data_IF_380735038620
#
_entry.id   IF_380735038620
#
_cell.length_a   1.000
_cell.length_b   1.000
_cell.length_c   1.000
_cell.angle_alpha   90.00
_cell.angle_beta   90.00
_cell.angle_gamma   90.00
#
_symmetry.space_group_name_H-M   'P 1'
#
loop_
_entity.id
_entity.type
_entity.pdbx_description
1 polymer ?
#
# COMPACT_ATOMS: atom_id res chain seq x y z
N UNK A 1 -21.47 -3.69 -7.40
CA UNK A 1 -21.24 -2.27 -7.33
C UNK A 1 -20.68 -2.24 -8.49
N UNK A 2 -20.98 -1.40 -9.84
CA UNK A 2 -20.04 -2.09 -11.30
C UNK A 2 -18.55 -0.52 -11.12
N UNK A 3 -17.79 -1.14 -11.65
CA UNK A 3 -16.58 -0.46 -11.79
C UNK A 3 -16.46 0.70 -12.53
N UNK A 4 -17.48 0.11 -13.63
CA UNK A 4 -17.12 1.33 -14.95
C UNK A 4 -17.96 2.74 -14.72
N UNK A 5 -18.94 2.93 -13.48
CA UNK A 5 -19.21 3.90 -13.39
C UNK A 5 -18.67 5.12 -12.84
N UNK A 6 -17.19 4.85 -12.48
CA UNK A 6 -15.79 5.74 -12.05
C UNK A 6 -14.98 6.19 -12.89
N UNK A 7 -14.59 7.65 -13.07
CA UNK A 7 -14.06 8.25 -13.84
C UNK A 7 -12.37 8.11 -13.53
N UNK A 8 -12.22 7.63 -12.21
CA UNK A 8 -10.85 7.59 -11.34
C UNK A 8 -11.09 6.73 -10.70
N UNK A 9 -9.01 5.97 -10.36
CA UNK A 9 -9.12 4.90 -9.47
C UNK A 9 -8.01 5.28 -8.81
N UNK A 10 -7.96 5.72 -7.06
CA UNK A 10 -7.67 5.87 -5.78
C UNK A 10 -6.75 4.86 -5.40
N UNK A 11 -5.08 4.34 -5.29
CA UNK A 11 -4.32 3.39 -5.27
C UNK A 11 -4.17 3.78 -3.88
N UNK A 12 -3.68 2.68 -3.26
CA UNK A 12 -2.80 2.66 -1.93
C UNK A 12 -1.34 2.03 -2.57
N UNK A 13 -0.42 2.45 -1.81
CA UNK A 13 0.80 1.65 -1.84
C UNK A 13 0.63 0.32 -1.85
N UNK A 14 -0.08 -0.03 -0.41
CA UNK A 14 -0.13 -1.38 -0.74
C UNK A 14 -1.01 -2.26 -1.66
N UNK A 15 -1.45 -1.82 -2.24
CA UNK A 15 -2.48 -2.07 -3.59
C UNK A 15 -1.10 -3.06 -4.67
N UNK A 16 -0.03 -2.17 -4.71
CA UNK A 16 0.90 -2.23 -6.05
C UNK A 16 2.12 -2.87 -5.34
N UNK A 17 2.87 -2.86 -4.55
CA UNK A 17 3.89 -3.33 -3.74
C UNK A 17 3.46 -4.39 -2.76
N UNK A 18 4.41 -4.97 -2.55
CA UNK A 18 4.31 -6.69 -1.24
C UNK A 18 5.13 -6.33 -0.16
N UNK A 19 4.00 -5.10 0.48
CA UNK A 19 4.79 -4.22 1.32
C UNK A 19 5.72 -5.57 2.63
N UNK A 20 4.61 -6.08 2.81
CA UNK A 20 4.36 -7.12 4.16
C UNK A 20 5.50 -8.02 3.70
N UNK A 21 5.67 -8.51 2.62
CA UNK A 21 6.85 -9.35 2.24
C UNK A 21 8.03 -8.94 2.73
N UNK A 22 8.24 -7.34 1.71
CA UNK A 22 9.32 -6.32 1.77
C UNK A 22 9.88 -6.41 3.35
N UNK A 23 8.58 -6.26 4.30
CA UNK A 23 9.14 -5.64 5.80
C UNK A 23 9.81 -6.45 6.27
N UNK A 24 8.98 -8.29 5.96
CA UNK A 24 9.78 -8.95 6.64
C UNK A 24 10.63 -10.27 6.08
N UNK A 25 11.18 -10.10 4.90
CA UNK A 25 12.52 -10.34 4.40
C UNK A 25 13.95 -9.21 5.19
N UNK A 26 13.56 -8.12 4.80
CA UNK A 26 14.39 -6.90 5.68
C UNK A 26 14.46 -7.24 7.14
N UNK A 27 13.46 -7.59 7.87
CA UNK A 27 13.88 -8.36 9.23
C UNK A 27 14.08 -9.20 9.61
N UNK A 28 14.30 -10.15 8.44
CA UNK A 28 14.67 -11.53 8.76
C UNK A 28 16.42 -11.61 9.70
N UNK A 29 17.09 -10.85 9.84
CA UNK A 29 18.35 -10.74 10.37
C UNK A 29 18.42 -10.85 11.97
N UNK A 30 17.57 -10.00 11.92
CA UNK A 30 16.75 -9.63 13.65
C UNK A 30 15.91 -11.09 14.14
N UNK A 31 15.36 -11.11 13.69
CA UNK A 31 14.18 -12.40 13.82
C UNK A 31 14.83 -13.51 13.96
N UNK A 32 16.09 -14.21 13.20
CA UNK A 32 16.79 -15.14 13.34
C UNK A 32 17.51 -15.36 14.58
N UNK A 33 18.30 -13.62 15.31
CA UNK A 33 18.64 -13.39 16.26
C UNK A 33 18.28 -13.34 17.25
N UNK A 34 17.07 -13.20 17.39
CA UNK A 34 16.07 -12.96 18.22
C UNK A 34 16.06 -14.56 19.35
N UNK A 35 16.26 -14.62 20.74
CA UNK A 35 15.60 -15.39 21.65
C UNK A 35 14.46 -15.86 21.67
N UNK A 36 13.51 -14.86 21.22
CA UNK A 36 12.21 -15.31 20.89
C UNK A 36 11.66 -15.48 19.57
N UNK A 37 10.96 -16.58 19.29
CA UNK A 37 10.18 -16.55 17.76
C UNK A 37 9.23 -15.78 18.09
N UNK A 38 9.08 -15.01 17.23
CA UNK A 38 8.23 -14.11 16.62
C UNK A 38 7.29 -14.75 15.61
N UNK A 39 5.61 -14.63 15.47
CA UNK A 39 5.46 -14.74 14.09
C UNK A 39 5.41 -13.73 12.76
N UNK A 40 5.02 -14.02 12.21
CA UNK A 40 5.15 -12.73 11.03
C UNK A 40 4.02 -11.62 11.13
N UNK A 41 2.81 -12.18 11.61
CA UNK A 41 1.91 -11.00 12.36
C UNK A 41 2.55 -10.35 13.36
N UNK A 42 3.08 -10.89 14.59
CA UNK A 42 3.73 -10.21 15.35
C UNK A 42 4.74 -9.14 14.87
N UNK A 43 5.79 -9.23 14.00
CA UNK A 43 6.83 -8.31 13.86
C UNK A 43 5.93 -7.32 13.05
N UNK A 44 5.21 -7.71 11.79
CA UNK A 44 4.02 -6.67 10.49
C UNK A 44 3.55 -5.84 12.24
N UNK A 45 3.15 -6.13 13.08
CA UNK A 45 2.33 -5.31 14.04
C UNK A 45 3.06 -4.68 14.94
N UNK A 46 4.00 -4.91 15.27
CA UNK A 46 5.72 -4.08 15.95
C UNK A 46 6.09 -3.10 15.31
N UNK A 47 6.30 -3.75 13.99
CA UNK A 47 6.82 -2.22 12.97
C UNK A 47 5.39 -1.80 12.35
N UNK A 48 4.21 -1.44 12.00
CA UNK A 48 3.44 -0.86 12.20
C UNK A 48 3.39 0.27 13.55
N UNK A 49 3.42 -0.44 14.83
CA UNK A 49 3.17 0.87 15.74
C UNK A 49 4.81 1.48 16.19
N UNK A 50 5.58 0.92 15.41
CA UNK A 50 6.95 2.02 15.75
C UNK A 50 6.58 2.70 14.52
N UNK A 51 6.13 2.33 13.27
CA UNK A 51 6.10 3.43 12.62
C UNK A 51 5.32 4.31 12.78
N UNK A 52 3.81 4.38 13.17
CA UNK A 52 3.33 5.37 13.74
C UNK A 52 4.04 6.06 14.92
N UNK A 53 4.75 5.33 15.74
CA UNK A 53 5.06 6.54 16.94
C UNK A 53 6.70 7.21 16.04
N UNK A 54 7.33 6.82 15.18
CA UNK A 54 8.08 7.65 14.65
C UNK A 54 7.31 9.01 13.76
N UNK A 55 6.38 8.36 12.79
CA UNK A 55 5.29 9.21 12.49
C UNK A 55 5.17 10.32 13.11
N UNK A 56 4.48 10.08 14.02
CA UNK A 56 4.06 11.56 15.04
C UNK A 56 4.94 12.04 15.74
N UNK A 57 6.12 11.59 16.20
CA UNK A 57 7.73 12.44 16.46
C UNK A 57 7.89 13.51 15.21
N UNK A 58 7.39 13.86 14.02
CA UNK A 58 6.96 14.92 13.58
C UNK A 58 8.81 15.36 12.77
N UNK A 59 9.42 14.55 12.05
CA UNK A 59 10.61 14.43 11.47
C UNK A 59 10.32 14.48 9.75
N UNK A 60 10.74 14.97 9.17
CA UNK A 60 10.89 15.20 7.73
C UNK A 60 12.14 14.25 7.58
N UNK A 61 12.43 12.96 7.83
CA UNK A 61 13.39 12.16 7.72
C UNK A 61 12.82 11.24 6.23
N UNK A 62 14.57 11.32 5.26
CA UNK A 62 14.06 10.62 4.07
C UNK A 62 13.53 8.81 4.28
N UNK A 63 13.14 8.20 3.52
CA UNK A 63 12.21 6.74 3.50
C UNK A 63 13.35 6.26 4.36
N UNK A 64 14.87 5.82 3.71
CA UNK A 64 15.81 5.46 4.31
C UNK A 64 16.48 5.92 5.60
N UNK A 65 16.20 6.82 6.17
CA UNK A 65 16.56 7.66 7.69
C UNK A 65 15.55 7.03 8.64
N UNK A 66 14.10 7.36 8.13
CA UNK A 66 12.74 6.46 8.58
C UNK A 66 13.36 5.26 8.64
N UNK A 67 13.66 4.35 7.84
CA UNK A 67 13.58 2.89 7.75
C UNK A 67 14.85 2.63 8.88
N UNK A 68 15.67 3.02 8.65
CA UNK A 68 16.81 2.57 9.99
C UNK A 68 16.79 3.12 10.74
N UNK A 69 15.75 4.29 11.21
CA UNK A 69 15.50 4.36 12.73
C UNK A 69 14.52 3.07 13.62
N UNK A 70 13.55 2.87 12.38
CA UNK A 70 12.63 1.70 12.54
C UNK A 70 13.57 0.44 12.84
N UNK A 71 14.22 0.35 12.06
CA UNK A 71 15.30 -1.18 11.99
C UNK A 71 15.26 -1.17 13.63
N UNK A 72 16.52 0.15 13.99
CA UNK A 72 17.21 -0.02 15.49
C UNK A 72 15.95 -0.20 16.34
N UNK A 73 14.96 0.59 16.45
CA UNK A 73 13.60 -0.09 17.18
C UNK A 73 12.94 -0.80 17.34
N UNK A 74 12.98 -1.91 15.98
CA UNK A 74 12.49 -3.60 16.02
C UNK A 74 13.75 -4.19 16.72
N UNK A 75 15.12 -4.10 16.70
CA UNK A 75 16.15 -4.70 17.36
C UNK A 75 15.74 -4.60 18.57
N UNK A 76 15.86 -3.53 19.45
CA UNK A 76 15.91 -3.14 20.25
C UNK A 76 14.49 -3.89 21.34
N UNK A 77 13.38 -3.52 20.62
CA UNK A 77 12.04 -4.71 20.88
C UNK A 77 12.53 -5.74 20.94
N UNK A 78 12.83 -6.49 20.23
CA UNK A 78 13.39 -8.10 20.12
C UNK A 78 14.48 -8.30 20.78
N UNK A 79 15.28 -7.69 21.52
CA UNK A 79 16.25 -7.60 22.69
C UNK A 79 17.48 -7.85 21.51
N UNK A 80 17.93 -7.95 20.44
CA UNK A 80 19.22 -7.69 19.66
C UNK A 80 20.10 -6.91 19.36
N UNK A 81 21.37 -6.35 19.31
CA UNK A 81 21.59 -5.40 19.09
C UNK A 81 22.03 -5.51 17.83
N UNK A 82 21.26 -4.43 17.27
CA UNK A 82 21.62 -4.14 15.53
C UNK A 82 22.67 -3.86 15.25
N UNK A 83 22.61 -4.92 14.24
CA UNK A 83 23.99 -4.34 12.68
C UNK A 83 23.95 -3.19 12.26
N UNK A 84 25.27 -2.47 12.27
CA UNK A 84 25.14 -1.26 11.47
C UNK A 84 25.05 -1.57 10.18
N UNK A 85 25.61 -2.23 9.03
CA UNK A 85 25.24 -2.59 8.01
C UNK A 85 24.05 -3.45 7.67
N UNK A 86 23.52 -3.95 8.66
CA UNK A 86 21.82 -4.20 8.41
C UNK A 86 20.73 -3.27 8.43
N UNK A 87 20.85 -2.23 9.30
CA UNK A 87 20.34 -1.25 9.58
C UNK A 87 19.96 -0.23 8.42
N UNK A 88 21.36 -0.22 7.85
CA UNK A 88 21.22 0.64 6.47
C UNK A 88 21.12 -0.20 5.02
N UNK A 89 21.13 -1.75 5.05
CA UNK A 89 20.44 -2.31 4.20
C UNK A 89 18.79 -2.41 4.37
N UNK A 90 18.50 -2.71 5.46
CA UNK A 90 17.01 -2.00 5.72
C UNK A 90 16.64 -0.93 5.45
N UNK A 91 17.04 0.07 5.97
CA UNK A 91 16.83 1.67 5.44
C UNK A 91 16.45 1.87 3.55
N UNK A 92 17.64 1.29 3.23
CA UNK A 92 17.01 1.41 1.69
C UNK A 92 16.25 0.27 0.93
N UNK A 93 15.71 -0.83 1.75
CA UNK A 93 15.34 -1.78 1.15
C UNK A 93 13.85 -1.39 0.38
N UNK A 94 13.36 -0.22 1.34
CA UNK A 94 11.44 -0.09 0.72
C UNK A 94 11.76 0.42 -0.32
N UNK A 95 13.20 1.44 -1.23
CA UNK A 95 13.36 1.43 -2.35
C UNK A 95 12.83 0.52 -3.63
N UNK A 96 12.85 -0.55 -2.89
CA UNK A 96 13.19 -1.91 -3.87
C UNK A 96 12.19 -3.28 -3.65
N UNK A 97 10.91 -2.72 -2.70
CA UNK A 97 9.83 -3.86 -2.23
C UNK A 97 9.78 -4.37 -3.28
N UNK A 98 9.42 -5.86 -3.59
CA UNK A 98 8.37 -6.30 -4.85
C UNK A 98 7.15 -5.48 -5.32
N UNK A 99 7.15 -5.30 -6.67
CA UNK A 99 5.94 -5.05 -7.01
C UNK A 99 5.23 -6.10 -7.36
N UNK A 100 4.01 -6.31 -6.57
CA UNK A 100 2.79 -6.95 -7.25
C UNK A 100 3.07 -7.59 -8.46
N UNK A 101 3.26 -8.80 -9.28
CA UNK A 101 3.18 -9.46 -10.40
C UNK A 101 2.05 -8.76 -11.34
N UNK A 102 1.18 -8.93 -11.26
CA UNK A 102 -0.35 -8.69 -11.75
C UNK A 102 -0.23 -7.20 -11.65
N UNK A 103 0.06 -5.98 -11.09
CA UNK A 103 0.41 -4.40 -11.15
C UNK A 103 0.56 -3.93 -12.35
N UNK A 104 1.48 -4.27 -12.87
CA UNK A 104 1.86 -3.34 -14.24
C UNK A 104 1.09 -3.69 -15.29
N UNK A 105 0.66 -5.00 -15.50
CA UNK A 105 0.15 -5.15 -16.74
C UNK A 105 -1.50 -5.26 -16.49
N UNK A 106 -1.96 -4.67 -14.99
CA UNK A 106 -3.15 -4.19 -15.15
C UNK A 106 -3.25 -2.79 -14.93
N UNK A 107 -2.19 -1.77 -14.22
CA UNK A 107 -2.17 -0.55 -14.19
C UNK A 107 -2.42 -0.32 -16.05
N UNK A 108 -1.34 -0.35 -16.90
CA UNK A 108 -1.49 -0.51 -17.64
C UNK A 108 -2.78 -0.26 -18.92
N UNK A 109 -3.34 -1.83 -18.61
CA UNK A 109 -5.06 -1.54 -18.73
C UNK A 109 -5.65 -0.54 -17.92
N UNK A 110 -5.88 -0.61 -17.19
CA UNK A 110 -6.68 0.54 -16.19
C UNK A 110 -6.57 2.22 -16.92
N UNK A 111 -5.13 2.30 -17.01
CA UNK A 111 -5.03 3.34 -17.19
C UNK A 111 -5.85 4.32 -18.93
N UNK A 112 -6.28 3.15 -19.18
CA UNK A 112 -6.58 4.39 -20.57
C UNK A 112 -8.19 3.90 -20.56
N UNK A 113 -8.76 3.91 -19.38
CA UNK A 113 -9.65 4.04 -18.94
C UNK A 113 -10.43 4.82 -17.83
N UNK A 114 -9.45 5.05 -16.65
CA UNK A 114 -9.51 5.90 -15.38
C UNK A 114 -8.02 6.61 -15.24
N UNK A 115 -8.32 7.83 -14.77
CA UNK A 115 -7.12 8.94 -13.83
C UNK A 115 -6.80 7.85 -12.83
N UNK A 116 -5.90 7.36 -13.02
CA UNK A 116 -4.82 7.27 -11.71
C UNK A 116 -4.60 7.22 -10.61
N UNK A 117 -5.30 7.65 -9.32
CA UNK A 117 -4.36 8.15 -8.33
C UNK A 117 -3.48 7.21 -7.52
N UNK A 118 -2.59 7.96 -6.78
CA UNK A 118 -1.79 6.68 -5.98
C UNK A 118 -1.87 7.91 -4.50
N UNK A 119 -2.10 7.41 -3.35
CA UNK A 119 -2.10 7.48 -2.13
C UNK A 119 -0.76 6.92 -1.49
N UNK A 120 0.30 7.97 -1.09
CA UNK A 120 1.38 6.98 -0.30
C UNK A 120 1.10 7.20 1.19
N UNK A 121 1.38 6.18 2.11
CA UNK A 121 1.54 6.87 3.39
C UNK A 121 2.24 7.91 4.10
N UNK A 122 1.78 8.72 4.93
CA UNK A 122 2.58 9.83 5.56
C UNK A 122 4.50 9.38 5.67
N UNK A 123 4.63 8.45 5.35
CA UNK A 123 6.12 8.41 5.76
C UNK A 123 6.68 6.96 5.04
N UNK A 124 8.09 7.18 5.01
CA UNK A 124 9.21 5.55 4.98
C UNK A 124 8.58 5.78 3.60
N UNK A 125 7.98 5.89 2.30
CA UNK A 125 7.91 5.88 0.93
C UNK A 125 8.98 6.25 0.20
N UNK A 126 9.86 5.87 -0.66
CA UNK A 126 10.16 6.73 -1.69
C UNK A 126 9.39 6.52 -3.07
N UNK A 127 8.33 7.81 -3.52
CA UNK A 127 7.10 7.56 -4.39
C UNK A 127 8.07 7.77 -5.75
N UNK A 128 9.08 8.42 -5.99
CA UNK A 128 9.62 8.56 -7.18
C UNK A 128 10.33 6.98 -7.87
N UNK A 129 11.62 6.41 -6.63
CA UNK A 129 11.56 4.90 -6.70
C UNK A 129 10.91 4.47 -7.03
N UNK A 130 9.56 4.22 -6.68
CA UNK A 130 8.11 3.25 -6.76
C UNK A 130 7.66 3.79 -8.46
N UNK A 131 7.35 5.12 -8.22
CA UNK A 131 6.69 5.78 -9.95
C UNK A 131 7.64 5.02 -11.07
N UNK A 132 9.18 5.25 -10.89
CA UNK A 132 10.22 4.66 -12.20
C UNK A 132 10.14 3.45 -12.16
N UNK A 133 9.93 2.52 -11.19
CA UNK A 133 9.39 0.73 -11.53
C UNK A 133 8.00 0.67 -12.12
N UNK A 134 7.12 1.95 -12.61
CA UNK A 134 5.95 1.28 -12.84
C UNK A 134 5.53 1.41 -14.26
N UNK A 135 4.74 0.89 -15.19
CA UNK A 135 5.21 1.39 -16.38
C UNK A 135 4.01 2.43 -16.98
N UNK A 136 3.52 3.49 -16.26
CA UNK A 136 2.45 4.04 -15.88
C UNK A 136 3.05 5.20 -15.32
N UNK A 137 2.54 6.40 -15.42
CA UNK A 137 2.33 7.90 -14.92
C UNK A 137 1.38 7.92 -13.86
N UNK A 138 1.17 8.61 -12.42
CA UNK A 138 -0.49 8.38 -12.21
C UNK A 138 -0.55 9.51 -12.49
N UNK A 139 -2.03 10.01 -12.78
CA UNK A 139 -2.25 11.36 -13.07
C UNK A 139 -2.24 12.28 -11.82
N UNK A 140 -2.47 12.02 -10.04
CA UNK A 140 -1.93 12.52 -9.03
C UNK A 140 -0.98 11.47 -8.42
N UNK A 141 -0.39 12.06 -7.36
CA UNK A 141 0.36 11.48 -6.06
C UNK A 141 -0.02 12.25 -4.85
N UNK A 142 -0.82 11.65 -4.02
CA UNK A 142 -0.94 12.27 -3.04
C UNK A 142 -0.16 11.75 -1.86
N UNK A 143 0.60 12.98 -0.94
CA UNK A 143 1.96 12.33 -0.20
C UNK A 143 1.25 13.35 1.33
N UNK A 144 0.27 12.71 2.24
CA UNK A 144 0.10 13.61 3.28
C UNK A 144 1.15 13.58 3.98
N UNK A 145 1.59 15.37 4.21
CA UNK A 145 1.65 15.58 5.11
C UNK A 145 1.34 15.74 6.90
N UNK A 146 0.80 14.88 6.95
CA UNK A 146 -0.41 14.71 8.13
C UNK A 146 -1.81 14.30 7.95
N UNK A 147 -2.41 14.88 9.25
CA UNK A 147 -4.21 14.62 9.00
C UNK A 147 -4.65 15.61 7.53
N UNK A 148 -4.08 16.47 7.49
CA UNK A 148 -4.49 17.14 6.20
C UNK A 148 -4.81 16.42 4.67
N UNK A 149 -4.94 15.10 4.77
CA UNK A 149 -5.40 14.11 3.59
C UNK A 149 -6.79 14.75 3.06
N UNK A 150 -7.78 14.61 3.71
CA UNK A 150 -8.81 15.22 3.24
C UNK A 150 -8.71 16.29 2.49
N UNK A 151 -7.90 17.16 2.33
CA UNK A 151 -7.80 18.62 1.89
C UNK A 151 -7.00 18.33 1.02
N UNK A 152 -5.62 17.63 0.96
CA UNK A 152 -4.88 17.14 -0.03
C UNK A 152 -5.73 16.27 -1.47
N UNK A 153 -6.30 14.97 -1.30
CA UNK A 153 -7.51 14.15 -2.04
C UNK A 153 -8.45 15.77 -2.83
N UNK A 154 -9.17 16.55 -1.82
CA UNK A 154 -9.75 17.56 -2.54
C UNK A 154 -9.06 18.34 -3.75
N UNK A 155 -7.76 18.85 -3.26
CA UNK A 155 -7.31 20.10 -4.47
C UNK A 155 -6.68 18.86 -5.11
N UNK A 156 -5.82 17.21 -5.61
CA UNK A 156 -5.87 17.17 -6.67
C UNK A 156 -7.24 16.44 -7.54
N UNK A 157 -8.44 15.97 -6.66
CA UNK A 157 -9.54 16.02 -7.33
C UNK A 157 -9.98 17.21 -8.46
N UNK A 158 -10.09 18.65 -7.63
CA UNK A 158 -10.33 19.27 -8.27
C UNK A 158 -9.52 19.70 -9.50
N UNK A 159 -7.46 19.42 -9.19
CA UNK A 159 -7.08 19.64 -10.44
C UNK A 159 -7.43 19.04 -11.60
N UNK A 160 -7.97 17.70 -11.09
CA UNK A 160 -8.20 16.66 -12.17
C UNK A 160 -9.63 17.00 -12.74
N UNK A 161 -10.13 17.88 -12.33
CA UNK A 161 -11.72 18.10 -13.02
C UNK A 161 -12.74 16.80 -12.29
N UNK A 162 -12.21 16.18 -10.90
CA UNK A 162 -13.28 15.24 -10.68
C UNK A 162 -13.93 15.61 -9.64
N UNK A 163 -15.08 14.97 -9.65
CA UNK A 163 -16.04 15.36 -7.97
C UNK A 163 -15.17 13.97 -7.29
N UNK A 164 -15.76 14.00 -5.86
CA UNK A 164 -15.39 12.72 -5.27
C UNK A 164 -16.26 11.45 -5.82
N UNK A 165 -17.49 11.54 -5.95
CA UNK A 165 -18.14 10.30 -6.26
C UNK A 165 -17.47 9.48 -7.35
N UNK A 166 -16.55 10.45 -8.52
CA UNK A 166 -16.18 9.37 -9.51
C UNK A 166 -15.26 9.01 -9.19
N UNK A 167 -14.34 9.18 -7.71
CA UNK A 167 -12.83 7.98 -7.58
C UNK A 167 -13.82 7.05 -6.59
N UNK A 168 -13.21 5.83 -7.27
CA UNK A 168 -13.21 4.69 -6.41
C UNK A 168 -11.91 4.12 -5.65
N UNK A 169 -11.82 4.29 -4.60
CA UNK A 169 -10.79 4.08 -3.86
C UNK A 169 -10.45 2.26 -4.14
N UNK A 170 -9.16 2.31 -3.99
CA UNK A 170 -8.73 0.44 -4.22
C UNK A 170 -7.88 0.78 -3.06
N UNK A 171 -8.12 -0.50 -1.81
CA UNK A 171 -7.19 -0.61 -0.88
C UNK A 171 -7.04 -1.63 -0.58
N UNK A 172 -6.00 -1.91 0.06
CA UNK A 172 -5.44 -3.63 0.45
C UNK A 172 -6.23 -3.99 2.11
N UNK A 173 -6.04 -4.97 2.40
CA UNK A 173 -6.62 -5.31 3.85
C UNK A 173 -5.35 -4.88 5.03
N UNK A 174 -4.54 -4.81 4.44
CA UNK A 174 -3.25 -4.27 6.12
C UNK A 174 -4.47 -3.09 6.84
N UNK A 175 -3.66 -3.30 7.64
CA UNK A 175 -4.53 -1.92 8.99
C UNK A 175 -4.00 -0.69 8.73
N UNK A 176 -3.11 -0.55 8.29
CA UNK A 176 -2.46 1.05 8.25
C UNK A 176 -2.96 1.54 6.87
N UNK A 177 -3.83 0.93 5.98
CA UNK A 177 -4.00 1.39 4.42
C UNK A 177 -4.52 2.70 4.60
N UNK A 178 -4.38 3.46 3.58
CA UNK A 178 -4.70 5.18 3.59
C UNK A 178 -6.02 4.88 3.96
N UNK A 179 -6.69 4.00 2.45
CA UNK A 179 -8.10 3.98 2.89
C UNK A 179 -8.77 3.83 3.82
N UNK A 180 -8.37 3.05 5.09
CA UNK A 180 -9.36 2.53 6.10
C UNK A 180 -9.81 3.66 6.28
N UNK A 181 -9.29 4.89 6.98
CA UNK A 181 -9.57 6.20 7.79
C UNK A 181 -10.23 7.20 7.18
N UNK A 182 -10.50 6.71 5.82
CA UNK A 182 -10.37 8.09 5.00
C UNK A 182 -11.46 7.86 3.97
N UNK A 183 -12.51 6.50 4.23
CA UNK A 183 -13.65 6.79 3.57
C UNK A 183 -14.91 6.09 3.85
N UNK A 184 -16.30 6.77 3.72
CA UNK A 184 -17.68 5.87 3.79
C UNK A 184 -17.48 5.70 2.23
N UNK A 185 -18.41 4.39 1.97
CA UNK A 185 -18.53 3.64 0.82
C UNK A 185 -18.90 4.54 -0.24
N UNK A 186 -18.39 4.13 -1.65
CA UNK A 186 -18.14 2.88 -2.03
C UNK A 186 -16.54 2.37 -2.16
N UNK A 187 -16.16 1.63 -1.70
CA UNK A 187 -14.36 1.34 -2.04
C UNK A 187 -14.16 0.04 -2.32
N UNK A 188 -13.32 -0.56 -2.76
CA UNK A 188 -12.89 -1.62 -3.49
C UNK A 188 -11.58 -2.51 -2.55
N UNK A 189 -11.64 -3.46 -2.46
CA UNK A 189 -10.58 -4.23 -1.47
C UNK A 189 -9.42 -5.25 -2.19
N UNK A 190 -8.46 -4.94 -2.18
CA UNK A 190 -7.94 -6.21 -2.76
C UNK A 190 -7.68 -7.20 -1.35
N UNK A 191 -7.84 -8.70 -1.62
CA UNK A 191 -7.61 -9.21 -0.90
C UNK A 191 -6.09 -10.03 -1.28
N UNK A 192 -4.75 -9.50 -0.94
CA UNK A 192 -3.63 -9.80 -1.22
C UNK A 192 -3.16 -11.58 -0.71
N UNK A 193 -3.79 -11.39 0.91
CA UNK A 193 -3.19 -12.25 1.13
C UNK A 193 -2.74 -14.04 0.62
N UNK A 194 -1.73 -14.45 0.61
CA UNK A 194 -1.28 -15.24 0.36
C UNK A 194 -1.64 -16.78 1.18
N UNK A 195 -1.72 -16.40 2.34
CA UNK A 195 -1.95 -17.42 3.37
C UNK A 195 -3.08 -17.88 3.51
N UNK A 196 -4.56 -17.24 3.05
CA UNK A 196 -5.86 -17.74 2.69
C UNK A 196 -6.49 -17.25 1.57
N UNK A 197 -6.23 -18.09 0.39
CA UNK A 197 -6.93 -17.53 -0.63
C UNK A 197 -8.05 -17.02 -0.81
N UNK A 198 -8.31 -15.90 -0.65
CA UNK A 198 -9.35 -15.23 -0.42
C UNK A 198 -10.75 -15.61 -1.81
N UNK A 199 -10.05 -15.87 -2.80
CA UNK A 199 -10.78 -16.34 -4.17
C UNK A 199 -11.87 -17.31 -3.97
N UNK A 200 -11.75 -18.21 -2.73
CA UNK A 200 -12.82 -19.00 -2.28
C UNK A 200 -13.80 -19.09 -1.80
N UNK A 201 -13.91 -17.75 -0.62
CA UNK A 201 -14.87 -17.29 0.06
C UNK A 201 -16.46 -16.77 -0.62
N UNK A 202 -17.41 -16.98 0.07
CA UNK A 202 -18.51 -16.62 -0.16
C UNK A 202 -18.92 -15.36 -0.24
N UNK A 203 -18.25 -14.34 0.00
CA UNK A 203 -17.99 -13.01 -0.46
C UNK A 203 -17.74 -12.75 -1.53
N UNK A 204 -16.80 -13.21 -2.14
CA UNK A 204 -16.07 -13.38 -3.32
C UNK A 204 -16.76 -13.81 -4.24
N UNK A 205 -18.17 -14.60 -3.81
CA UNK A 205 -18.78 -15.15 -4.71
C UNK A 205 -19.87 -14.32 -4.99
N UNK A 206 -20.38 -13.26 -4.14
CA UNK A 206 -21.11 -12.50 -3.92
C UNK A 206 -21.83 -11.59 -5.18
N UNK A 207 -20.98 -10.94 -5.73
CA UNK A 207 -20.32 -9.53 -6.84
C UNK A 207 -21.27 -8.55 -6.09
N UNK A 208 -21.20 -8.18 -4.95
CA UNK A 208 -22.33 -7.20 -4.24
C UNK A 208 -21.31 -6.36 -4.33
N UNK A 209 -20.09 -6.63 -3.75
CA UNK A 209 -19.12 -6.01 -3.00
C UNK A 209 -18.11 -5.91 -4.04
N UNK A 210 -17.19 -4.40 -4.54
CA UNK A 210 -15.76 -4.78 -5.20
C UNK A 210 -14.50 -4.97 -4.10
N UNK A 211 -14.56 -6.55 -4.76
CA UNK A 211 -13.70 -7.22 -3.64
C UNK A 211 -12.61 -8.31 -4.99
N UNK A 212 -11.59 -7.96 -4.68
CA UNK A 212 -10.99 -8.82 -5.85
C UNK A 212 -9.64 -9.10 -5.30
N UNK A 213 -9.26 -10.64 -5.48
CA UNK A 213 -8.13 -11.01 -5.19
C UNK A 213 -6.52 -10.11 -5.79
N UNK A 214 -6.69 -9.92 -6.48
CA UNK A 214 -5.35 -9.05 -7.26
C UNK A 214 -6.03 -7.74 -7.94
N UNK A 215 -5.14 -7.34 -8.61
CA UNK A 215 -5.43 -5.78 -9.93
C UNK A 215 -5.68 -6.59 -11.06
N UNK A 216 -4.65 -7.45 -11.52
CA UNK A 216 -5.74 -8.23 -12.45
C UNK A 216 -7.37 -9.20 -12.62
N UNK A 217 -7.91 -9.43 -11.46
CA UNK A 217 -9.02 -9.36 -11.09
C UNK A 217 -10.22 -7.96 -11.47
N UNK A 218 -9.29 -6.96 -10.88
CA UNK A 218 -10.44 -6.03 -10.87
C UNK A 218 -10.34 -5.47 -12.30
N UNK A 219 -8.88 -5.59 -13.01
CA UNK A 219 -8.78 -5.26 -14.44
C UNK A 219 -9.72 -5.98 -15.02
N UNK A 220 -9.53 -7.52 -15.10
CA UNK A 220 -10.72 -8.58 -15.44
C UNK A 220 -12.38 -8.15 -15.30
N UNK A 221 -12.67 -7.99 -14.10
CA UNK A 221 -14.06 -7.64 -13.91
C UNK A 221 -14.46 -6.21 -14.57
N UNK A 222 -13.46 -5.48 -14.88
CA UNK A 222 -13.83 -3.85 -15.69
C UNK A 222 -14.02 -4.64 -16.97
N UNK A 223 -13.31 -5.49 -17.64
CA UNK A 223 -13.50 -6.06 -19.08
C UNK A 223 -14.65 -6.72 -19.44
N UNK A 224 -15.44 -7.54 -18.34
CA UNK A 224 -16.31 -8.38 -18.31
C UNK A 224 -17.44 -7.57 -18.47
N UNK A 225 -17.31 -6.29 -17.54
CA UNK A 225 -18.33 -5.08 -17.11
C UNK A 225 -18.59 -4.18 -18.46
N UNK A 226 -17.45 -4.04 -19.58
CA UNK A 226 -17.91 -3.32 -20.75
C UNK A 226 -18.64 -4.32 -22.00
N UNK A 227 -18.53 -5.78 -21.49
CA UNK A 227 -18.89 -6.56 -22.34
C UNK A 227 -20.37 -6.70 -22.34
N UNK A 228 -21.35 -6.18 -20.65
CA UNK A 228 -22.69 -7.09 -20.23
C UNK A 228 -23.26 -5.63 -20.58
#
# INVERSE_FOLDING_TARGET
MKVTQYKALGFSYATLVDRERGILEGLRPLSVQSRTPSSDEQLLDAYREIAQELGQAGGNASASAFHGQLYQRMAHRLHVIPGWDESVAFGSSSAHWPIFEDAPGALQYLSKFYRLILIAPPQGIDVGALTQRLPVAFDAVIEPCNDAWHSSLASELQRLDLERSQLLPVRSTETDDPWNLRVDFPVCTLHRDHRQPWNLSAQALDGKRCEYASLADLAHAHQTALHA
#
